data_IF_505370901869
#
_entry.id   IF_505370901869
#
_cell.length_a   1.000
_cell.length_b   1.000
_cell.length_c   1.000
_cell.angle_alpha   90.00
_cell.angle_beta   90.00
_cell.angle_gamma   90.00
#
_symmetry.space_group_name_H-M   'P 1'
#
loop_
_entity.id
_entity.type
_entity.pdbx_description
1 polymer ?
#
# COMPACT_ATOMS: atom_id res chain seq x y z
N UNK A 1 3.41 -35.38 31.64
CA UNK A 1 3.31 -34.67 30.89
C UNK A 1 3.00 -34.54 29.08
N UNK A 2 1.97 -35.14 28.91
CA UNK A 2 1.09 -34.91 28.26
C UNK A 2 -0.47 -33.98 27.72
N UNK A 3 -0.38 -33.65 28.93
CA UNK A 3 -1.54 -32.62 29.30
C UNK A 3 -1.22 -31.06 29.13
N UNK A 4 -0.07 -30.74 29.18
CA UNK A 4 0.51 -29.19 28.73
C UNK A 4 0.60 -28.64 27.67
N UNK A 5 0.57 -29.97 26.35
CA UNK A 5 0.73 -29.72 25.07
C UNK A 5 -0.49 -29.17 24.17
N UNK A 6 -1.42 -29.85 24.56
CA UNK A 6 -2.64 -29.57 24.07
C UNK A 6 -3.03 -27.74 24.39
N UNK A 7 -3.27 -27.37 25.35
CA UNK A 7 -3.68 -25.67 25.36
C UNK A 7 -2.43 -24.63 24.85
N UNK A 8 -1.26 -24.94 24.71
CA UNK A 8 -0.20 -24.73 24.30
C UNK A 8 -0.32 -24.59 22.93
N UNK A 9 -0.71 -25.82 21.93
CA UNK A 9 -1.17 -25.97 20.46
C UNK A 9 -2.23 -24.91 19.88
N UNK A 10 -3.55 -25.20 20.84
CA UNK A 10 -4.54 -24.18 20.98
C UNK A 10 -4.43 -22.70 20.89
N UNK A 11 -3.25 -22.11 21.63
CA UNK A 11 -3.08 -20.90 22.01
C UNK A 11 -2.24 -20.35 20.71
N UNK A 12 -1.38 -21.33 20.20
CA UNK A 12 -0.27 -20.95 19.38
C UNK A 12 -1.41 -21.00 18.15
N UNK A 13 -2.36 -21.76 17.75
CA UNK A 13 -3.43 -21.64 16.63
C UNK A 13 -3.96 -20.74 16.53
N UNK A 14 -4.22 -20.12 18.01
CA UNK A 14 -5.33 -19.04 17.53
C UNK A 14 -4.39 -17.43 17.69
N UNK A 15 -3.64 -17.59 18.06
CA UNK A 15 -2.61 -16.21 17.80
C UNK A 15 -1.80 -16.61 16.12
N UNK A 16 -1.61 -17.60 15.15
CA UNK A 16 -1.44 -17.83 14.09
C UNK A 16 -2.61 -17.64 12.88
N UNK A 17 -3.55 -18.04 13.50
CA UNK A 17 -5.04 -17.66 12.85
C UNK A 17 -4.63 -16.25 12.67
N UNK A 18 -5.82 -15.39 11.47
CA UNK A 18 -5.57 -14.41 11.38
C UNK A 18 -6.63 -13.19 12.05
N UNK A 19 -6.85 -13.74 13.43
CA UNK A 19 -7.78 -13.44 14.35
C UNK A 19 -6.67 -12.93 15.38
N UNK A 20 -5.52 -13.35 15.39
CA UNK A 20 -4.52 -13.27 16.55
C UNK A 20 -4.21 -11.97 16.39
N UNK A 21 -4.16 -10.66 16.14
CA UNK A 21 -3.92 -9.72 15.86
C UNK A 21 -3.20 -8.60 17.19
N UNK A 22 -2.48 -8.18 17.22
CA UNK A 22 -1.21 -8.13 18.17
C UNK A 22 -1.80 -6.77 18.07
N UNK A 23 -1.40 -6.12 17.10
CA UNK A 23 -0.75 -4.60 16.57
C UNK A 23 -1.48 -4.45 14.69
N UNK A 24 -2.25 -3.39 14.98
CA UNK A 24 -2.22 -2.45 13.39
C UNK A 24 -2.36 -1.31 13.25
N UNK A 25 -1.61 -0.66 12.57
CA UNK A 25 -1.71 0.30 12.50
C UNK A 25 -1.27 0.91 10.48
N UNK A 26 -2.26 0.25 9.38
CA UNK A 26 -2.85 0.64 8.41
C UNK A 26 -3.24 1.54 8.16
N UNK A 27 -2.56 1.93 7.25
CA UNK A 27 -3.37 3.43 5.99
C UNK A 27 -3.73 3.37 4.64
N UNK A 28 -4.93 2.75 4.49
CA UNK A 28 -5.02 2.06 2.67
C UNK A 28 -6.30 3.20 2.18
N UNK A 29 -6.95 4.44 2.07
CA UNK A 29 -7.98 5.04 1.60
C UNK A 29 -7.46 4.94 0.51
N UNK A 30 -8.43 4.34 -0.70
CA UNK A 30 -8.93 3.69 -1.94
C UNK A 30 -9.15 5.32 -2.72
N UNK A 31 -10.00 5.63 -1.86
CA UNK A 31 -10.62 7.24 -3.08
C UNK A 31 -9.58 8.19 -2.83
N UNK A 32 -9.31 8.02 -4.34
CA UNK A 32 -8.79 9.73 -4.95
C UNK A 32 -9.44 9.77 -6.51
N UNK A 33 -9.46 11.19 -6.39
CA UNK A 33 -9.99 12.08 -7.72
C UNK A 33 -9.22 12.41 -8.52
N UNK A 34 -8.72 11.49 -9.77
CA UNK A 34 -7.55 12.30 -10.41
C UNK A 34 -8.19 12.88 -11.27
N UNK A 35 -7.52 14.19 -11.55
CA UNK A 35 -7.64 14.96 -12.74
C UNK A 35 -7.58 14.01 -13.81
N UNK A 36 -8.56 14.79 -15.15
CA UNK A 36 -8.48 14.12 -16.58
C UNK A 36 -7.56 15.28 -17.28
N UNK A 37 -6.83 14.80 -18.11
CA UNK A 37 -6.46 15.89 -19.13
C UNK A 37 -6.91 17.29 -19.47
N UNK A 38 -8.21 17.10 -19.96
CA UNK A 38 -9.00 18.54 -19.87
C UNK A 38 -9.04 19.34 -18.72
N UNK A 39 -8.89 18.47 -17.83
CA UNK A 39 -8.93 20.06 -16.20
C UNK A 39 -7.76 20.14 -15.67
N UNK A 40 -6.48 19.91 -16.77
CA UNK A 40 -5.10 20.32 -16.61
C UNK A 40 -4.58 21.22 -17.62
N UNK A 41 -3.37 21.84 -17.53
CA UNK A 41 -2.25 22.19 -18.67
C UNK A 41 -1.68 20.88 -19.06
N UNK A 42 -2.54 20.10 -19.42
CA UNK A 42 -1.81 18.78 -19.97
C UNK A 42 -0.85 19.37 -21.68
N UNK A 43 0.09 18.60 -21.39
CA UNK A 43 0.84 18.65 -22.45
C UNK A 43 1.20 17.47 -22.92
N UNK A 44 1.29 16.84 -24.35
CA UNK A 44 1.59 15.52 -25.16
C UNK A 44 3.15 14.79 -24.47
N UNK A 45 3.94 16.09 -24.21
CA UNK A 45 5.44 16.06 -23.73
C UNK A 45 5.36 15.62 -22.16
N UNK A 46 4.22 15.68 -21.63
CA UNK A 46 4.32 15.44 -19.85
C UNK A 46 4.85 14.38 -19.33
N UNK A 47 5.74 14.10 -18.53
CA UNK A 47 6.36 13.41 -18.04
C UNK A 47 5.53 12.31 -17.68
N UNK A 48 5.91 10.60 -17.26
CA UNK A 48 5.29 9.99 -17.01
C UNK A 48 5.67 9.56 -15.63
N UNK A 49 5.61 9.49 -14.30
CA UNK A 49 6.35 9.39 -13.48
C UNK A 49 5.30 7.84 -12.61
N UNK A 50 6.13 7.05 -12.09
CA UNK A 50 5.87 5.87 -11.49
C UNK A 50 5.56 6.24 -9.90
N UNK A 51 4.85 6.07 -8.70
CA UNK A 51 4.80 5.70 -7.43
C UNK A 51 4.45 4.64 -6.60
N UNK A 52 4.94 4.20 -5.55
CA UNK A 52 4.81 2.85 -4.90
C UNK A 52 4.70 3.44 -3.34
N UNK A 53 3.55 2.94 -2.94
CA UNK A 53 3.33 3.04 -1.51
C UNK A 53 2.92 1.50 -0.35
N UNK A 54 3.61 1.23 0.60
CA UNK A 54 3.56 -0.49 0.94
C UNK A 54 2.71 -0.18 2.07
N UNK A 55 1.94 -1.23 2.79
CA UNK A 55 1.91 -1.95 4.42
C UNK A 55 2.10 -3.21 3.97
N UNK A 56 2.81 -3.96 5.18
CA UNK A 56 3.07 -5.16 5.55
C UNK A 56 2.98 -6.06 6.97
N UNK A 57 2.52 -6.83 6.96
CA UNK A 57 2.44 -7.44 8.33
C UNK A 57 3.48 -8.59 8.24
N UNK A 58 3.38 -9.44 9.66
CA UNK A 58 4.61 -10.37 10.09
C UNK A 58 3.42 -11.33 11.19
N UNK A 59 4.11 -12.11 10.49
CA UNK A 59 3.86 -13.55 11.88
C UNK A 59 1.90 -13.78 11.79
N UNK A 60 1.20 -13.02 11.05
CA UNK A 60 -0.35 -12.20 11.11
C UNK A 60 -1.26 -12.04 12.17
N UNK A 61 -0.01 -11.23 12.96
CA UNK A 61 -0.13 -10.59 14.28
C UNK A 61 0.08 -8.83 14.04
N UNK A 62 1.06 -8.94 13.65
CA UNK A 62 1.61 -7.71 13.52
C UNK A 62 1.55 -6.61 11.72
N UNK A 63 0.72 -5.80 12.00
CA UNK A 63 0.68 -4.79 10.63
C UNK A 63 0.87 -3.50 10.67
N UNK A 64 1.67 -2.94 9.81
CA UNK A 64 2.24 -1.50 9.89
C UNK A 64 2.08 -0.89 8.68
N UNK A 65 2.22 0.39 8.14
CA UNK A 65 3.03 1.22 6.92
C UNK A 65 1.35 2.05 6.38
N UNK A 66 1.87 2.46 4.99
CA UNK A 66 0.87 3.44 4.27
C UNK A 66 0.85 2.78 3.17
N UNK A 67 -0.12 2.07 2.37
CA UNK A 67 -0.14 1.62 1.32
C UNK A 67 -1.37 2.44 0.47
N UNK A 68 -2.27 3.59 0.90
CA UNK A 68 -2.79 4.90 0.20
C UNK A 68 -2.56 5.44 -1.33
N UNK A 69 -3.40 5.93 -1.49
CA UNK A 69 -3.18 6.39 -3.00
C UNK A 69 -2.49 7.59 -2.88
N UNK A 70 -2.78 8.44 -1.17
CA UNK A 70 -2.57 9.57 -1.19
C UNK A 70 -0.44 9.23 -1.02
N UNK A 71 0.47 8.58 -0.39
CA UNK A 71 1.30 7.71 -0.27
C UNK A 71 1.71 7.98 -1.54
N UNK A 72 1.30 7.05 -2.55
CA UNK A 72 1.83 6.74 -3.81
C UNK A 72 1.93 7.57 -4.53
N UNK A 73 0.99 9.01 -4.07
CA UNK A 73 1.39 10.16 -5.38
C UNK A 73 2.19 10.94 -4.89
N UNK A 74 2.10 10.93 -3.27
CA UNK A 74 3.48 11.77 -3.01
C UNK A 74 5.07 11.34 -3.56
N UNK A 75 4.85 10.32 -3.11
CA UNK A 75 6.21 9.27 -4.04
C UNK A 75 6.24 9.11 -5.29
N UNK A 76 5.23 9.45 -5.86
CA UNK A 76 5.13 9.27 -7.67
C UNK A 76 5.81 11.21 -7.81
N UNK A 77 5.35 12.17 -6.89
CA UNK A 77 5.54 13.64 -7.21
C UNK A 77 6.86 13.85 -6.16
N UNK A 78 7.82 13.00 -6.19
CA UNK A 78 9.11 13.02 -5.23
C UNK A 78 9.61 14.24 -5.83
N UNK A 79 10.71 14.98 -6.09
CA UNK A 79 11.17 15.67 -6.85
C UNK A 79 10.83 16.26 -7.97
N UNK A 80 9.62 16.59 -8.15
CA UNK A 80 8.84 17.50 -8.84
C UNK A 80 8.71 18.64 -8.07
N UNK A 81 8.21 19.47 -8.98
CA UNK A 81 7.98 21.06 -8.63
C UNK A 81 6.73 20.97 -7.93
N UNK A 82 6.77 22.18 -6.40
CA UNK A 82 5.23 22.23 -5.57
C UNK A 82 4.17 22.50 -6.37
N UNK A 83 4.06 22.97 -7.80
CA UNK A 83 2.79 23.08 -8.28
C UNK A 83 2.73 21.73 -9.28
N UNK A 84 3.23 21.16 -9.21
CA UNK A 84 3.36 19.42 -10.21
C UNK A 84 2.00 18.78 -9.27
N UNK A 85 1.52 18.50 -10.38
CA UNK A 85 0.25 17.68 -10.43
C UNK A 85 -0.02 16.14 -11.14
N UNK A 86 -0.96 14.98 -10.17
CA UNK A 86 -0.52 13.60 -11.35
C UNK A 86 -2.56 14.18 -11.99
N UNK A 87 -2.33 13.44 -13.30
CA UNK A 87 -3.37 13.87 -13.96
C UNK A 87 -3.30 12.21 -15.22
N UNK A 88 -4.38 11.08 -15.44
CA UNK A 88 -4.29 10.37 -16.25
C UNK A 88 -3.71 9.07 -15.10
N UNK A 89 -4.19 9.33 -14.11
CA UNK A 89 -3.58 8.20 -12.95
C UNK A 89 -4.04 6.82 -13.06
N UNK A 90 -3.28 5.76 -13.63
CA UNK A 90 -3.97 4.49 -13.28
C UNK A 90 -3.01 4.12 -12.22
N UNK A 91 -3.54 2.99 -11.67
CA UNK A 91 -3.08 2.17 -10.37
C UNK A 91 -3.90 1.23 -9.85
N UNK A 92 -2.69 -0.03 -9.48
CA UNK A 92 -2.96 -0.89 -9.30
C UNK A 92 -2.40 -1.70 -7.97
N UNK A 93 -2.80 -2.87 -7.29
CA UNK A 93 -2.64 -3.10 -5.72
C UNK A 93 -1.86 -4.52 -5.91
N UNK A 94 -0.54 -4.85 -5.56
CA UNK A 94 0.27 -5.40 -5.68
C UNK A 94 0.71 -6.22 -4.46
N UNK A 95 0.21 -7.52 -4.30
CA UNK A 95 0.35 -8.16 -3.28
C UNK A 95 1.68 -9.18 -3.46
N UNK A 96 2.04 -9.25 -2.24
CA UNK A 96 3.56 -10.50 -1.90
C UNK A 96 3.23 -11.29 -0.41
N UNK A 97 3.06 -12.03 -0.77
CA UNK A 97 3.03 -13.38 0.59
C UNK A 97 4.79 -14.45 0.11
N UNK A 98 5.49 -14.17 1.67
CA UNK A 98 6.58 -15.10 1.45
C UNK A 98 6.19 -15.89 2.72
N UNK A 99 6.83 -17.42 2.80
CA UNK A 99 6.89 -18.57 3.77
C UNK A 99 4.92 -19.10 4.34
N UNK A 100 4.20 -18.80 3.05
CA UNK A 100 2.89 -18.75 3.22
C UNK A 100 2.31 -17.77 4.39
N UNK A 101 2.60 -16.99 3.84
CA UNK A 101 2.01 -15.20 4.57
C UNK A 101 2.95 -15.12 6.01
N UNK A 102 3.42 -15.63 6.71
CA UNK A 102 4.64 -15.38 7.86
C UNK A 102 4.58 -13.93 7.31
N UNK A 103 5.39 -13.34 6.04
CA UNK A 103 5.62 -12.15 5.82
C UNK A 103 4.62 -11.69 4.81
N UNK A 104 3.90 -10.46 4.83
CA UNK A 104 2.91 -10.29 3.63
C UNK A 104 3.19 -8.87 3.40
N UNK A 105 3.22 -8.41 2.07
CA UNK A 105 3.66 -6.78 1.84
C UNK A 105 2.58 -6.42 0.84
N UNK A 106 1.53 -5.62 0.85
CA UNK A 106 0.56 -5.07 -0.06
C UNK A 106 1.06 -3.62 -0.39
N UNK A 107 1.32 -3.42 -1.47
CA UNK A 107 1.15 -2.38 -1.88
C UNK A 107 0.68 -1.26 -3.74
N UNK A 108 0.41 -0.17 -3.22
CA UNK A 108 -0.23 0.55 -4.32
C UNK A 108 0.70 0.92 -5.28
N UNK A 109 0.73 0.59 -6.69
CA UNK A 109 1.46 1.07 -7.49
C UNK A 109 0.37 2.20 -8.56
N UNK A 110 1.17 3.80 -8.83
CA UNK A 110 0.43 4.33 -9.52
C UNK A 110 1.43 5.05 -10.27
N UNK A 111 0.54 4.95 -11.96
CA UNK A 111 1.24 5.47 -13.02
C UNK A 111 0.45 6.70 -13.50
N UNK A 112 1.03 7.46 -13.95
CA UNK A 112 0.26 8.89 -14.15
C UNK A 112 1.37 9.85 -14.82
N UNK A 113 0.44 11.15 -15.51
CA UNK A 113 1.48 12.03 -16.00
C UNK A 113 1.83 13.24 -15.47
N UNK A 114 2.45 13.99 -15.22
CA UNK A 114 2.83 15.33 -14.58
C UNK A 114 2.40 16.56 -15.09
N UNK A 115 1.57 17.17 -14.70
CA UNK A 115 1.70 18.59 -15.41
C UNK A 115 1.88 19.65 -14.07
N UNK A 116 2.40 20.55 -14.74
CA UNK A 116 2.95 22.03 -14.13
C UNK A 116 1.53 22.80 -14.18
N UNK A 117 1.21 23.31 -12.78
CA UNK A 117 -0.26 24.24 -12.80
C UNK A 117 0.64 25.65 -13.18
#
# INVERSE_FOLDING_TARGET
>A
MRRLSLPLCLFSAALLSGCGMLYTNIHMPRAYRTAAPSEVKSSGSDKTVEGKACARSVLFMVAWGDASYAAAARDALKGEPPNAILYDVKSDMAGKAYLVGLYAQTCTKLTGRVALQ
#
